data_IF_240965278349
#
_entry.id   IF_240965278349
#
_cell.length_a   1.000
_cell.length_b   1.000
_cell.length_c   1.000
_cell.angle_alpha   90.00
_cell.angle_beta   90.00
_cell.angle_gamma   90.00
#
_symmetry.space_group_name_H-M   'P 1'
#
loop_
_entity.id
_entity.type
_entity.pdbx_description
1 polymer ?
#
# COMPACT_ATOMS: atom_id res chain seq x y z
N UNK A 1 -70.60 -46.70 38.59
CA UNK A 1 -71.03 -47.07 37.30
C UNK A 1 -70.97 -45.98 36.81
N UNK A 2 -71.11 -45.93 35.25
CA UNK A 2 -71.61 -45.48 33.93
C UNK A 2 -70.80 -44.50 33.50
N UNK A 3 -70.13 -44.63 32.25
CA UNK A 3 -69.26 -43.81 31.70
C UNK A 3 -69.79 -42.82 31.00
N UNK A 4 -68.20 -41.92 30.44
CA UNK A 4 -68.73 -41.14 29.75
C UNK A 4 -68.90 -40.89 28.31
N UNK A 5 -69.90 -39.87 27.90
CA UNK A 5 -69.65 -39.68 26.07
C UNK A 5 -70.04 -38.40 25.70
N UNK A 6 -68.59 -38.00 25.13
CA UNK A 6 -68.23 -36.80 24.53
C UNK A 6 -68.73 -36.84 23.30
N UNK A 7 -69.73 -35.69 22.71
CA UNK A 7 -70.39 -35.42 21.43
C UNK A 7 -68.92 -34.26 20.74
N UNK A 8 -68.63 -35.17 19.76
CA UNK A 8 -67.73 -34.02 18.63
C UNK A 8 -68.56 -33.21 17.40
N UNK A 9 -68.62 -32.43 17.48
CA UNK A 9 -69.01 -31.57 16.41
C UNK A 9 -67.79 -30.41 15.70
N UNK A 10 -67.78 -31.09 14.42
CA UNK A 10 -66.59 -30.54 13.23
C UNK A 10 -66.94 -29.06 12.84
N UNK A 11 -66.63 -27.97 13.07
CA UNK A 11 -66.23 -26.45 12.11
C UNK A 11 -65.35 -26.65 11.52
N UNK A 12 -65.37 -26.65 10.13
CA UNK A 12 -64.23 -26.23 9.05
C UNK A 12 -64.27 -24.64 8.81
N UNK A 13 -62.86 -24.79 9.66
CA UNK A 13 -62.01 -23.38 9.25
C UNK A 13 -61.58 -22.35 7.76
N UNK A 14 -62.40 -21.37 7.42
CA UNK A 14 -61.92 -21.03 5.85
C UNK A 14 -60.99 -19.59 6.13
N UNK A 15 -59.95 -19.61 6.15
CA UNK A 15 -58.66 -18.53 6.60
C UNK A 15 -58.39 -17.77 5.40
N UNK A 16 -58.95 -16.56 5.08
CA UNK A 16 -58.71 -16.25 3.40
C UNK A 16 -57.35 -15.41 3.71
N UNK A 17 -56.12 -15.63 3.01
CA UNK A 17 -55.32 -15.25 2.95
C UNK A 17 -55.26 -13.86 2.34
N UNK A 18 -54.95 -12.61 2.67
CA UNK A 18 -54.65 -11.26 2.20
C UNK A 18 -53.17 -11.30 1.75
N UNK A 19 -52.84 -11.53 0.43
CA UNK A 19 -51.57 -11.31 -0.13
C UNK A 19 -51.19 -10.18 -0.08
N UNK A 20 -49.95 -9.86 0.71
CA UNK A 20 -49.70 -8.38 1.07
C UNK A 20 -48.71 -8.37 -0.39
N UNK A 21 -49.11 -7.72 -1.53
CA UNK A 21 -48.37 -7.12 -2.37
C UNK A 21 -47.15 -6.46 -1.99
N UNK A 22 -45.83 -6.94 -2.19
CA UNK A 22 -44.95 -5.87 -2.24
C UNK A 22 -44.99 -5.26 -3.26
N UNK A 23 -45.14 -3.63 -3.42
CA UNK A 23 -44.86 -3.14 -4.51
C UNK A 23 -43.05 -2.62 -4.39
N UNK A 24 -42.20 -3.70 -4.81
CA UNK A 24 -40.96 -3.21 -4.98
C UNK A 24 -40.58 -3.28 -6.20
N UNK A 25 -40.82 -2.02 -6.73
CA UNK A 25 -40.62 -1.19 -8.14
C UNK A 25 -39.21 -1.73 -8.22
N UNK A 26 -38.69 -2.09 -9.02
CA UNK A 26 -37.55 -2.45 -9.73
C UNK A 26 -36.66 -1.10 -9.98
N UNK A 27 -36.06 -0.45 -9.43
CA UNK A 27 -35.00 0.70 -9.34
C UNK A 27 -33.71 0.28 -11.08
N UNK A 28 -34.14 0.52 -11.98
CA UNK A 28 -33.63 0.01 -13.36
C UNK A 28 -31.79 1.03 -12.72
N UNK A 29 -31.07 0.66 -11.83
CA UNK A 29 -29.76 0.89 -12.01
C UNK A 29 -29.23 -0.72 -11.48
N UNK A 30 -29.42 -1.34 -13.23
CA UNK A 30 -28.56 -2.32 -12.74
C UNK A 30 -27.11 -2.66 -13.55
N UNK A 31 -26.25 -1.69 -12.83
CA UNK A 31 -24.83 -1.70 -13.34
C UNK A 31 -23.82 -1.93 -11.99
N UNK A 32 -24.73 -2.47 -10.76
CA UNK A 32 -23.93 -2.56 -9.29
C UNK A 32 -23.94 -4.05 -8.70
N UNK A 33 -24.45 -4.83 -9.88
CA UNK A 33 -24.30 -6.54 -9.21
C UNK A 33 -23.64 -7.23 -9.59
N UNK A 34 -22.04 -6.82 -9.19
CA UNK A 34 -20.73 -7.45 -10.00
C UNK A 34 -20.89 -8.61 -9.27
N UNK A 35 -20.74 -9.79 -10.58
CA UNK A 35 -20.68 -11.48 -10.01
C UNK A 35 -19.89 -12.03 -8.99
N UNK A 36 -19.12 -10.66 -8.95
CA UNK A 36 -17.71 -11.23 -7.94
C UNK A 36 -18.41 -10.27 -6.54
N UNK A 37 -18.15 -11.15 -5.70
CA UNK A 37 -18.25 -10.19 -4.23
C UNK A 37 -16.99 -9.84 -3.60
N UNK A 38 -17.35 -8.79 -2.45
CA UNK A 38 -16.14 -8.21 -2.03
C UNK A 38 -15.05 -9.53 -1.09
N UNK A 39 -15.33 -10.39 -0.79
CA UNK A 39 -14.84 -11.41 -0.40
C UNK A 39 -13.78 -11.85 -1.35
N UNK A 40 -14.23 -11.84 -2.45
CA UNK A 40 -13.91 -12.87 -3.47
C UNK A 40 -12.67 -11.75 -4.66
N UNK A 41 -13.44 -10.47 -4.29
CA UNK A 41 -11.87 -9.55 -4.94
C UNK A 41 -10.52 -9.20 -3.62
N UNK A 42 -10.96 -9.82 -2.54
CA UNK A 42 -10.21 -9.61 -1.30
C UNK A 42 -8.86 -10.39 -1.44
N UNK A 43 -9.79 -11.99 -1.85
CA UNK A 43 -9.15 -13.52 -2.15
C UNK A 43 -8.36 -13.17 -3.29
N UNK A 44 -8.41 -12.39 -4.23
CA UNK A 44 -7.78 -12.41 -5.65
C UNK A 44 -6.36 -10.99 -5.46
N UNK A 45 -6.81 -10.37 -4.84
CA UNK A 45 -6.07 -9.25 -4.18
C UNK A 45 -4.96 -9.77 -3.33
N UNK A 46 -4.94 -10.63 -2.34
CA UNK A 46 -3.96 -11.20 -1.41
C UNK A 46 -3.07 -12.38 -2.13
N UNK A 47 -4.04 -12.91 -3.40
CA UNK A 47 -3.17 -13.74 -4.02
C UNK A 47 -2.18 -12.89 -4.42
N UNK A 48 -2.41 -11.95 -5.48
CA UNK A 48 -1.73 -11.07 -5.96
C UNK A 48 -0.61 -10.41 -5.37
N UNK A 49 -1.13 -9.66 -4.75
CA UNK A 49 -0.29 -8.96 -3.72
C UNK A 49 1.42 -9.70 -3.35
N UNK A 50 0.77 -11.08 -2.95
CA UNK A 50 1.79 -11.79 -2.37
C UNK A 50 3.17 -12.45 -3.65
N UNK A 51 2.60 -12.45 -4.86
CA UNK A 51 3.46 -12.80 -6.29
C UNK A 51 3.69 -11.04 -6.27
N UNK A 52 3.50 -10.03 -6.38
CA UNK A 52 4.08 -8.49 -6.03
C UNK A 52 5.18 -9.03 -5.52
N UNK A 53 4.80 -9.20 -4.26
CA UNK A 53 6.22 -9.07 -2.50
C UNK A 53 7.27 -9.94 -3.46
N UNK A 54 6.99 -10.87 -3.88
CA UNK A 54 8.40 -12.20 -4.11
C UNK A 54 8.87 -11.43 -5.59
N UNK A 55 8.22 -11.00 -6.37
CA UNK A 55 8.23 -10.48 -7.26
C UNK A 55 9.79 -9.06 -7.73
N UNK A 56 9.40 -8.52 -6.63
CA UNK A 56 9.52 -6.97 -6.68
C UNK A 56 10.55 -6.79 -5.46
N UNK A 57 11.57 -5.38 -5.52
CA UNK A 57 12.17 -5.04 -4.30
C UNK A 57 11.13 -4.02 -3.63
N UNK A 58 11.05 -4.26 -2.56
CA UNK A 58 9.97 -3.20 -1.73
C UNK A 58 11.01 -1.69 -1.52
N UNK A 59 10.06 -0.67 -1.10
CA UNK A 59 10.91 0.34 -0.32
C UNK A 59 11.44 0.32 1.22
N UNK A 60 13.10 0.28 1.55
CA UNK A 60 13.20 0.09 2.48
C UNK A 60 13.66 1.28 3.49
N UNK A 61 12.39 2.26 3.67
CA UNK A 61 12.42 3.71 4.03
C UNK A 61 11.58 3.83 5.18
N UNK A 62 11.39 3.26 6.12
CA UNK A 62 10.54 3.45 7.41
C UNK A 62 9.88 4.95 7.84
N UNK A 63 10.58 5.56 7.18
CA UNK A 63 9.54 7.19 7.13
C UNK A 63 8.90 7.62 5.86
N UNK A 64 9.34 6.73 5.11
CA UNK A 64 8.50 7.10 3.37
C UNK A 64 7.30 6.58 3.62
N UNK A 65 7.62 5.11 4.17
CA UNK A 65 6.61 3.96 4.04
C UNK A 65 5.37 4.33 5.36
N UNK A 66 6.04 5.14 6.28
CA UNK A 66 5.06 5.64 7.63
C UNK A 66 4.36 6.91 6.95
N UNK A 67 4.64 7.71 5.88
CA UNK A 67 3.85 8.72 5.60
C UNK A 67 3.23 8.49 4.95
N UNK A 68 3.59 7.54 3.54
CA UNK A 68 2.58 7.18 2.75
C UNK A 68 1.53 6.18 3.15
N UNK A 69 1.60 5.38 4.52
CA UNK A 69 0.84 4.78 5.23
C UNK A 69 -0.53 5.79 5.12
N UNK A 70 0.28 6.76 6.50
CA UNK A 70 -0.72 7.95 7.00
C UNK A 70 -1.49 8.84 6.55
N UNK A 71 -1.16 9.37 5.11
CA UNK A 71 -1.46 9.85 3.90
C UNK A 71 -2.64 8.99 2.97
N UNK A 72 -2.74 7.62 3.39
CA UNK A 72 -3.59 7.17 2.28
C UNK A 72 -4.36 6.73 3.29
N UNK A 73 -4.12 6.32 4.60
CA UNK A 73 -5.48 5.91 5.56
C UNK A 73 -5.84 7.19 5.78
N UNK A 74 -5.65 8.46 5.94
CA UNK A 74 -6.18 9.97 5.65
C UNK A 74 -7.82 9.92 4.43
N UNK A 75 -7.20 9.80 3.54
CA UNK A 75 -7.54 9.69 2.53
C UNK A 75 -8.60 8.82 2.17
N UNK A 76 -8.66 7.59 2.82
CA UNK A 76 -9.56 6.28 2.95
C UNK A 76 -10.78 6.72 3.60
N UNK A 77 -10.51 7.72 4.80
CA UNK A 77 -11.32 8.08 5.64
C UNK A 77 -12.53 8.76 5.16
N UNK A 78 -11.72 9.21 3.92
CA UNK A 78 -12.63 10.69 3.18
C UNK A 78 -13.08 9.70 1.61
N UNK A 79 -12.75 8.31 1.30
CA UNK A 79 -13.20 7.97 0.33
C UNK A 79 -14.87 7.21 0.41
N UNK A 80 -15.05 6.97 -1.08
CA UNK A 80 -16.36 6.14 -1.24
C UNK A 80 -16.13 4.77 -0.86
N UNK A 81 -14.98 4.49 -0.51
CA UNK A 81 -14.50 3.13 -0.09
C UNK A 81 -15.88 1.86 0.95
N UNK A 82 -16.25 0.85 0.48
CA UNK A 82 -17.10 -0.24 0.92
C UNK A 82 -16.62 -1.10 2.06
N UNK A 83 -15.03 -1.23 1.29
CA UNK A 83 -14.69 -2.53 2.29
C UNK A 83 -13.38 -1.47 2.33
N UNK A 84 -12.71 -1.15 3.68
CA UNK A 84 -11.95 -0.42 4.02
C UNK A 84 -10.30 -1.38 4.33
N UNK A 85 -10.47 -2.71 3.92
CA UNK A 85 -9.21 -3.70 3.98
C UNK A 85 -8.55 -3.04 2.90
N UNK A 86 -7.53 -2.13 3.58
CA UNK A 86 -6.58 -1.57 2.48
C UNK A 86 -5.17 -2.27 2.74
N UNK A 87 -4.40 -2.53 1.80
CA UNK A 87 -3.11 -2.91 2.10
C UNK A 87 -2.20 -2.45 0.52
N UNK A 88 -0.96 -1.55 1.75
CA UNK A 88 -0.63 -0.53 0.79
C UNK A 88 0.81 -1.28 0.58
N UNK A 89 1.28 -1.35 -0.95
CA UNK A 89 2.79 -2.20 -0.92
C UNK A 89 3.84 -0.48 -1.60
N UNK A 90 4.83 -0.66 -1.15
CA UNK A 90 5.88 0.51 -1.24
C UNK A 90 6.44 -0.11 -2.33
N UNK A 91 6.84 0.12 -3.96
CA UNK A 91 7.68 -0.70 -4.78
C UNK A 91 8.70 0.80 -5.10
N UNK A 92 10.02 -0.50 -4.25
CA UNK A 92 11.40 0.58 -4.59
C UNK A 92 11.63 0.50 -6.29
N UNK A 93 10.87 1.68 -7.04
CA UNK A 93 11.18 1.61 -8.53
C UNK A 93 11.13 3.34 -8.66
N UNK A 94 12.37 3.82 -9.08
CA UNK A 94 12.09 5.40 -9.52
C UNK A 94 11.58 5.98 -10.23
N UNK A 95 10.97 4.97 -11.27
CA UNK A 95 9.92 5.26 -12.06
C UNK A 95 8.67 5.90 -11.59
N UNK A 96 7.82 6.67 -12.13
CA UNK A 96 6.43 7.26 -11.86
C UNK A 96 5.53 6.32 -11.86
N UNK A 97 4.51 5.86 -10.45
CA UNK A 97 3.51 4.88 -11.11
C UNK A 97 3.04 4.82 -9.82
N UNK A 98 1.79 4.43 -9.76
CA UNK A 98 0.86 4.20 -8.48
C UNK A 98 -0.31 3.20 -9.50
N UNK A 99 -0.86 2.10 -8.75
CA UNK A 99 -1.74 1.68 -8.90
C UNK A 99 -2.61 0.72 -7.91
N UNK A 100 -4.24 0.89 -8.11
CA UNK A 100 -5.28 -0.05 -7.32
C UNK A 100 -5.76 -1.46 -7.70
N UNK A 101 -5.49 -2.65 -7.19
CA UNK A 101 -6.32 -3.85 -8.17
C UNK A 101 -7.06 -4.20 -6.94
N UNK A 102 -8.13 -4.74 -7.22
CA UNK A 102 -8.98 -5.56 -6.15
C UNK A 102 -8.84 -6.44 -4.94
N UNK A 103 -9.46 -5.86 -4.13
CA UNK A 103 -9.04 -6.50 -2.75
C UNK A 103 -8.68 -4.75 -1.78
N UNK A 104 -8.19 -3.96 -1.88
CA UNK A 104 -7.82 -3.09 -1.41
C UNK A 104 -6.23 -2.71 -1.51
N UNK A 105 -6.05 -3.36 -2.20
CA UNK A 105 -4.28 -3.23 -3.03
C UNK A 105 -4.10 -1.94 -3.46
N UNK A 106 -2.93 -1.04 -2.92
CA UNK A 106 -2.58 -0.03 -3.05
C UNK A 106 -1.21 -0.50 -3.66
N UNK A 107 -0.59 -0.08 -5.12
CA UNK A 107 0.99 0.24 -5.22
C UNK A 107 1.57 1.28 -5.41
N UNK A 108 2.60 1.72 -4.38
CA UNK A 108 3.03 2.90 -5.31
C UNK A 108 4.60 2.93 -5.55
N UNK A 109 4.89 3.28 -6.56
CA UNK A 109 6.56 3.65 -6.60
C UNK A 109 7.11 4.68 -5.61
N UNK A 110 8.42 4.12 -5.43
CA UNK A 110 8.65 5.67 -5.08
C UNK A 110 9.52 6.81 -5.86
N UNK A 111 9.37 6.53 -6.83
CA UNK A 111 9.75 7.67 -7.80
C UNK A 111 8.41 8.69 -8.08
N UNK A 112 6.96 8.17 -7.60
CA UNK A 112 6.15 9.42 -6.84
C UNK A 112 6.15 10.66 -6.42
N UNK A 113 6.98 9.85 -5.25
CA UNK A 113 7.42 11.00 -4.05
C UNK A 113 8.64 12.05 -4.81
N UNK A 114 9.54 11.35 -5.91
CA UNK A 114 10.20 12.17 -6.48
C UNK A 114 9.32 13.54 -7.47
N UNK A 115 8.26 12.93 -8.22
CA UNK A 115 7.88 13.58 -9.21
C UNK A 115 6.77 14.66 -8.44
N UNK A 116 6.39 14.42 -8.06
CA UNK A 116 4.99 15.03 -7.38
C UNK A 116 6.11 16.58 -6.13
N UNK A 117 5.87 17.56 -7.32
CA UNK A 117 6.28 18.66 -6.77
C UNK A 117 5.61 19.26 -5.49
N UNK A 118 4.11 19.28 -5.03
CA UNK A 118 3.78 19.28 -4.03
C UNK A 118 3.23 17.79 -3.41
N UNK A 119 2.50 18.25 -2.34
CA UNK A 119 1.80 16.94 -1.29
C UNK A 119 0.61 16.77 -1.51
N UNK A 120 -0.32 18.11 -2.07
CA UNK A 120 -1.73 17.65 -2.74
C UNK A 120 -1.59 17.27 -4.16
N UNK A 121 -0.35 17.13 -4.63
CA UNK A 121 -0.39 16.66 -6.02
C UNK A 121 -0.12 14.97 -5.60
N UNK A 122 0.32 14.24 -4.85
CA UNK A 122 0.83 13.33 -4.24
C UNK A 122 -0.80 12.80 -3.92
N UNK A 123 -1.14 13.45 -3.41
CA UNK A 123 -2.69 13.16 -2.68
C UNK A 123 -3.95 12.67 -3.83
N UNK A 124 -3.10 13.87 -4.53
CA UNK A 124 -4.80 13.37 -5.96
C UNK A 124 -4.33 12.20 -6.61
N UNK A 125 -2.79 11.63 -6.93
CA UNK A 125 -2.94 10.61 -7.62
C UNK A 125 -3.33 9.20 -6.61
N UNK A 126 -3.28 9.04 -5.23
CA UNK A 126 -3.99 8.22 -4.26
C UNK A 126 -5.33 7.92 -4.21
N UNK A 127 -6.12 9.57 -4.33
CA UNK A 127 -7.35 9.99 -4.32
C UNK A 127 -8.10 9.09 -5.92
N UNK A 128 -6.84 9.11 -6.60
CA UNK A 128 -7.90 8.83 -8.17
C UNK A 128 -7.76 7.12 -7.60
N UNK A 129 -6.59 6.30 -7.55
CA UNK A 129 -6.20 4.74 -7.00
C UNK A 129 -7.73 4.66 -6.24
N UNK A 130 -7.56 5.11 -4.99
CA UNK A 130 -9.22 4.89 -4.61
C UNK A 130 -10.42 5.02 -4.98
N UNK A 131 -10.47 5.97 -5.97
CA UNK A 131 -11.58 6.19 -6.79
C UNK A 131 -11.91 4.80 -7.51
N UNK A 132 -11.22 4.13 -8.15
CA UNK A 132 -11.01 2.97 -8.77
C UNK A 132 -11.27 1.49 -8.19
N UNK A 133 -11.18 1.45 -6.87
CA UNK A 133 -11.59 0.81 -5.49
C UNK A 133 -12.90 0.77 -5.65
N UNK A 134 -13.34 2.52 -5.14
CA UNK A 134 -14.55 2.59 -4.19
C UNK A 134 -15.54 2.57 -5.52
N UNK A 135 -15.24 2.83 -6.67
CA UNK A 135 -16.22 2.33 -7.70
C UNK A 135 -16.31 0.91 -8.53
N UNK A 136 -15.50 -0.11 -7.86
CA UNK A 136 -15.40 -1.51 -8.05
C UNK A 136 -15.27 -1.67 -9.88
N UNK A 137 -14.04 -0.53 -10.39
CA UNK A 137 -13.98 -0.57 -12.00
C UNK A 137 -13.12 -2.11 -12.52
N UNK A 138 -12.28 -2.26 -11.93
CA UNK A 138 -12.05 -3.54 -12.50
C UNK A 138 -13.24 -4.76 -12.38
N UNK A 139 -14.04 -5.19 -11.11
CA UNK A 139 -15.40 -5.80 -11.18
C UNK A 139 -16.26 -5.36 -11.85
N UNK A 140 -16.46 -4.37 -12.47
CA UNK A 140 -17.37 -3.67 -13.52
C UNK A 140 -16.58 -4.26 -15.05
N UNK A 141 -15.29 -4.24 -15.40
CA UNK A 141 -14.47 -4.51 -16.51
C UNK A 141 -14.38 -5.88 -16.79
N UNK A 142 -14.40 -6.64 -15.41
CA UNK A 142 -14.38 -8.34 -15.42
C UNK A 142 -15.91 -8.80 -15.62
N UNK A 143 -17.22 -8.08 -15.73
CA UNK A 143 -18.50 -8.33 -15.79
C UNK A 143 -18.99 -8.17 -17.53
N UNK A 144 -18.05 -6.95 -17.97
CA UNK A 144 -17.98 -7.06 -19.49
C UNK A 144 -17.21 -7.64 -20.15
N UNK A 145 -16.27 -8.18 -19.35
CA UNK A 145 -15.57 -9.18 -20.21
C UNK A 145 -15.96 -10.26 -20.00
N UNK A 146 -16.88 -11.09 -18.92
CA UNK A 146 -16.91 -11.95 -18.91
C UNK A 146 -18.01 -12.40 -19.93
N UNK A 147 -18.90 -11.57 -20.26
CA UNK A 147 -19.76 -11.24 -21.74
C UNK A 147 -19.12 -12.06 -23.10
N UNK A 148 -17.81 -12.02 -23.13
CA UNK A 148 -16.38 -11.96 -24.16
C UNK A 148 -15.56 -12.99 -23.62
N UNK A 149 -15.46 -13.48 -22.67
CA UNK A 149 -14.63 -14.36 -22.00
C UNK A 149 -13.63 -14.82 -20.88
N UNK A 150 -13.93 -15.87 -20.40
CA UNK A 150 -13.44 -15.96 -19.01
C UNK A 150 -12.18 -15.81 -18.77
N UNK A 151 -10.83 -15.69 -19.46
CA UNK A 151 -9.29 -15.46 -19.54
C UNK A 151 -8.86 -14.33 -19.26
N UNK A 152 -9.89 -13.34 -19.06
CA UNK A 152 -9.59 -12.00 -18.76
C UNK A 152 -8.98 -11.28 -17.40
N UNK A 153 -9.36 -12.16 -16.48
CA UNK A 153 -8.56 -12.18 -15.25
C UNK A 153 -7.44 -11.94 -14.92
N UNK A 154 -6.72 -13.53 -15.15
CA UNK A 154 -5.46 -13.93 -15.35
C UNK A 154 -4.55 -13.51 -16.01
N UNK A 155 -4.94 -12.72 -17.06
CA UNK A 155 -4.31 -12.31 -18.68
C UNK A 155 -4.09 -9.93 -17.70
N UNK A 156 -5.01 -10.16 -17.28
CA UNK A 156 -4.93 -8.46 -16.88
C UNK A 156 -3.98 -8.66 -15.36
N UNK A 157 -4.14 -9.76 -14.77
CA UNK A 157 -3.43 -9.33 -13.26
C UNK A 157 -1.90 -9.52 -13.33
N UNK A 158 -1.66 -10.85 -14.70
CA UNK A 158 -0.17 -10.93 -14.41
C UNK A 158 0.23 -9.86 -15.61
N UNK A 159 -0.62 -8.90 -16.34
CA UNK A 159 0.42 -7.65 -17.03
C UNK A 159 0.50 -6.71 -15.86
N UNK A 160 -0.25 -6.53 -15.16
CA UNK A 160 0.06 -5.51 -14.14
C UNK A 160 1.10 -5.86 -13.07
N UNK A 161 0.99 -7.47 -13.35
CA UNK A 161 2.37 -7.42 -11.59
C UNK A 161 3.57 -7.59 -12.85
N UNK A 162 3.77 -7.94 -14.27
CA UNK A 162 5.05 -7.56 -14.94
C UNK A 162 4.98 -6.07 -15.27
N UNK A 163 4.12 -4.84 -15.03
CA UNK A 163 4.18 -3.76 -15.23
C UNK A 163 5.11 -3.20 -13.60
N UNK A 164 4.11 -3.53 -12.56
CA UNK A 164 4.91 -3.28 -11.38
C UNK A 164 6.27 -3.75 -11.18
N UNK A 165 6.54 -5.24 -11.76
CA UNK A 165 7.81 -5.41 -11.80
C UNK A 165 9.05 -5.39 -12.62
N UNK A 166 8.63 -5.24 -13.49
CA UNK A 166 9.45 -4.52 -14.51
C UNK A 166 8.90 -3.60 -15.50
N UNK A 167 9.48 -2.05 -15.50
CA UNK A 167 9.05 -1.18 -16.46
C UNK A 167 9.44 -1.32 -18.20
N UNK A 168 9.97 -1.90 -18.31
CA UNK A 168 10.27 -2.36 -19.34
C UNK A 168 9.75 -3.38 -20.34
N UNK A 169 9.07 -4.55 -19.51
CA UNK A 169 8.35 -5.78 -20.21
C UNK A 169 6.96 -5.41 -20.62
N UNK A 170 6.05 -4.21 -20.23
CA UNK A 170 4.69 -4.31 -19.94
C UNK A 170 3.84 -3.98 -21.65
N UNK A 171 5.15 -3.28 -22.37
CA UNK A 171 4.98 -2.91 -24.04
C UNK A 171 4.63 -3.99 -25.42
N UNK A 172 5.24 -5.85 -24.36
CA UNK A 172 5.28 -6.49 -25.74
C UNK A 172 3.79 -7.41 -25.99
N UNK A 173 2.62 -7.04 -25.74
CA UNK A 173 1.58 -8.12 -25.29
C UNK A 173 0.20 -7.78 -26.36
N UNK A 174 0.52 -7.07 -27.44
CA UNK A 174 -0.49 -6.42 -27.96
C UNK A 174 -0.51 -7.12 -29.93
N UNK A 175 -1.25 -8.33 -30.25
CA UNK A 175 -1.64 -8.72 -31.32
C UNK A 175 -2.40 -8.29 -31.88
N UNK A 176 -2.21 -8.38 -33.25
CA UNK A 176 -3.13 -7.05 -34.04
C UNK A 176 -4.50 -7.58 -34.84
N UNK A 177 -5.28 -8.43 -34.03
CA UNK A 177 -6.85 -9.08 -34.51
C UNK A 177 -7.80 -8.67 -33.65
N UNK A 178 -8.33 -7.38 -33.27
CA UNK A 178 -9.13 -7.00 -32.49
C UNK A 178 -9.42 -5.65 -32.52
N UNK A 179 -10.07 -4.75 -33.60
CA UNK A 179 -10.38 -3.83 -33.65
C UNK A 179 -11.58 -3.11 -32.72
N UNK A 180 -12.23 -3.52 -32.74
CA UNK A 180 -13.61 -3.63 -32.27
C UNK A 180 -13.48 -3.66 -30.48
N UNK A 181 -13.45 -4.74 -30.55
CA UNK A 181 -13.38 -5.38 -28.83
C UNK A 181 -11.94 -4.42 -28.27
N UNK A 182 -11.39 -4.00 -28.94
CA UNK A 182 -9.86 -3.19 -28.67
C UNK A 182 -10.75 -1.81 -28.17
N UNK A 183 -11.64 -1.30 -29.07
CA UNK A 183 -12.33 0.09 -29.00
C UNK A 183 -13.62 0.35 -27.73
N UNK A 184 -14.11 -1.03 -27.76
CA UNK A 184 -14.99 -1.28 -26.65
C UNK A 184 -14.33 -1.15 -25.01
N UNK A 185 -13.13 -1.49 -25.24
CA UNK A 185 -12.37 -1.78 -23.72
C UNK A 185 -11.56 -0.24 -23.73
N UNK A 186 -11.03 0.10 -24.95
CA UNK A 186 -10.60 1.56 -24.17
C UNK A 186 -11.83 2.61 -24.24
N UNK A 187 -13.13 2.42 -24.43
CA UNK A 187 -13.97 3.74 -24.16
C UNK A 187 -14.70 3.53 -23.13
N UNK A 188 -14.71 1.91 -22.32
CA UNK A 188 -14.80 1.66 -21.14
C UNK A 188 -13.93 2.53 -20.02
N UNK A 189 -12.78 2.01 -20.46
CA UNK A 189 -11.69 2.50 -19.45
C UNK A 189 -11.51 3.99 -19.18
N UNK A 190 -11.94 4.93 -20.60
CA UNK A 190 -12.06 6.17 -20.78
C UNK A 190 -13.17 6.68 -19.51
N UNK A 191 -14.14 5.97 -19.60
CA UNK A 191 -15.34 6.42 -18.78
C UNK A 191 -14.48 6.14 -17.12
N UNK A 192 -14.49 4.83 -16.72
CA UNK A 192 -13.72 4.48 -15.89
C UNK A 192 -12.93 6.02 -15.27
N UNK A 193 -11.49 5.89 -15.60
CA UNK A 193 -10.68 7.31 -15.58
C UNK A 193 -11.32 8.68 -15.21
N UNK A 194 -12.96 9.19 -16.12
CA UNK A 194 -13.44 10.26 -15.87
C UNK A 194 -14.37 10.12 -14.55
N UNK A 195 -14.81 8.88 -14.20
CA UNK A 195 -15.56 8.96 -13.25
C UNK A 195 -14.29 9.09 -12.06
N UNK A 196 -13.52 8.29 -11.88
CA UNK A 196 -12.03 8.23 -10.99
C UNK A 196 -11.73 9.72 -10.84
N UNK A 197 -11.52 10.56 -11.77
CA UNK A 197 -11.30 12.28 -11.88
C UNK A 197 -12.24 12.93 -10.79
N UNK A 198 -13.25 12.82 -11.06
CA UNK A 198 -14.47 12.80 -10.38
C UNK A 198 -14.84 12.59 -8.95
N UNK A 199 -14.96 11.21 -8.75
CA UNK A 199 -14.57 10.70 -7.05
C UNK A 199 -13.71 11.14 -6.18
N UNK A 200 -12.30 11.15 -6.89
CA UNK A 200 -10.93 11.20 -6.64
C UNK A 200 -10.84 13.06 -6.43
N UNK A 201 -11.68 13.64 -6.66
CA UNK A 201 -11.67 14.95 -6.61
C UNK A 201 -12.61 15.77 -5.57
N UNK A 202 -13.80 14.46 -5.54
CA UNK A 202 -14.65 14.94 -4.14
C UNK A 202 -13.97 14.33 -2.75
N UNK A 203 -13.01 13.16 -3.15
CA UNK A 203 -12.35 12.71 -1.81
C UNK A 203 -11.14 13.70 -1.32
N UNK A 204 -10.50 14.39 -2.43
CA UNK A 204 -9.82 15.68 -2.29
C UNK A 204 -10.25 16.54 -0.99
N UNK A 205 -11.26 17.37 -1.60
CA UNK A 205 -12.25 18.69 -1.54
C UNK A 205 -12.43 17.50 0.15
N UNK A 206 -12.80 16.66 0.52
CA UNK A 206 -13.78 16.30 1.82
C UNK A 206 -12.68 15.78 2.85
N UNK A 207 -11.11 15.74 2.49
CA UNK A 207 -10.27 15.87 3.02
C UNK A 207 -9.76 17.18 3.24
N UNK A 208 -10.02 17.82 2.64
CA UNK A 208 -9.29 19.30 3.33
C UNK A 208 -8.35 19.63 2.04
N UNK A 209 -8.22 18.68 0.59
CA UNK A 209 -7.27 19.34 -0.51
C UNK A 209 -7.56 19.50 -0.97
N UNK A 210 -6.81 20.31 -2.09
CA UNK A 210 -7.30 21.45 -3.42
C UNK A 210 -7.78 20.54 -4.37
N UNK A 211 -8.28 20.56 -4.33
CA UNK A 211 -9.34 19.34 -6.27
C UNK A 211 -8.64 20.09 -7.44
N UNK A 212 -7.77 21.28 -7.31
CA UNK A 212 -7.17 21.33 -8.41
C UNK A 212 -5.46 21.13 -8.57
N UNK A 213 -5.43 20.60 -7.71
CA UNK A 213 -4.32 19.52 -7.53
C UNK A 213 -4.02 18.72 -8.24
N UNK A 214 -5.13 17.38 -8.94
CA UNK A 214 -5.54 16.73 -9.68
C UNK A 214 -4.85 17.05 -11.00
N UNK A 215 -5.62 18.22 -11.53
CA UNK A 215 -5.15 18.86 -13.06
C UNK A 215 -4.06 19.38 -12.95
N UNK A 216 -3.37 20.05 -12.10
CA UNK A 216 -1.99 20.47 -11.80
C UNK A 216 -1.04 19.41 -12.27
N UNK A 217 -1.47 17.95 -11.20
CA UNK A 217 -0.89 16.67 -11.42
C UNK A 217 -0.52 15.97 -12.64
N UNK A 218 -1.86 16.12 -13.59
CA UNK A 218 -1.97 15.72 -14.97
C UNK A 218 -1.40 16.25 -15.74
N UNK A 219 -1.18 17.80 -15.88
CA UNK A 219 -0.49 19.01 -16.39
C UNK A 219 0.85 18.70 -16.50
N UNK A 220 1.45 17.68 -15.61
CA UNK A 220 2.48 17.58 -15.04
C UNK A 220 3.46 16.76 -15.70
N UNK A 221 2.74 15.52 -15.70
CA UNK A 221 2.64 14.07 -16.32
C UNK A 221 2.77 14.31 -18.01
N UNK A 222 1.88 14.96 -18.32
CA UNK A 222 1.84 15.48 -20.10
C UNK A 222 3.17 15.66 -20.19
N UNK A 223 3.55 16.61 -19.73
CA UNK A 223 4.90 17.89 -19.69
C UNK A 223 5.85 16.92 -19.68
N UNK A 224 5.85 16.03 -18.71
CA UNK A 224 7.06 15.26 -18.55
C UNK A 224 7.59 14.34 -19.72
N UNK A 225 5.97 13.83 -20.58
CA UNK A 225 6.02 12.72 -21.36
C UNK A 225 6.77 13.44 -22.69
N UNK A 226 7.04 14.76 -22.92
CA UNK A 226 7.59 15.41 -23.67
C UNK A 226 9.53 15.10 -24.02
N UNK A 227 9.71 14.94 -22.64
CA UNK A 227 11.13 14.60 -22.64
C UNK A 227 11.77 13.19 -22.79
N UNK A 228 10.70 12.55 -22.77
CA UNK A 228 10.99 10.91 -22.06
C UNK A 228 10.62 10.34 -24.15
N UNK A 229 11.67 9.43 -24.40
CA UNK A 229 11.55 8.46 -24.95
C UNK A 229 10.33 7.11 -25.43
N UNK A 230 9.84 6.63 -23.84
CA UNK A 230 9.02 6.15 -23.13
C UNK A 230 7.95 7.25 -22.58
N UNK A 231 6.12 6.92 -22.70
CA UNK A 231 5.78 7.38 -21.16
C UNK A 231 5.81 6.57 -20.05
N UNK A 232 5.65 7.59 -19.11
CA UNK A 232 5.78 6.87 -17.64
C UNK A 232 4.72 5.61 -17.51
N UNK A 233 4.53 4.35 -16.48
CA UNK A 233 3.98 3.13 -16.55
C UNK A 233 2.33 3.81 -16.27
N UNK A 234 2.67 4.35 -15.61
CA UNK A 234 1.12 5.17 -14.78
C UNK A 234 0.36 5.36 -16.27
N UNK A 235 1.02 6.28 -17.14
CA UNK A 235 0.16 6.82 -18.47
C UNK A 235 -0.09 5.82 -19.62
N UNK A 236 0.66 4.88 -19.34
CA UNK A 236 -0.04 3.14 -19.81
C UNK A 236 -1.13 2.64 -19.77
N UNK A 237 -1.43 2.58 -18.39
CA UNK A 237 -3.13 2.19 -17.72
C UNK A 237 -3.92 3.54 -17.52
N UNK A 238 -3.72 4.59 -17.02
CA UNK A 238 -4.53 5.57 -17.16
C UNK A 238 -3.60 6.89 -18.48
N UNK A 239 -4.30 7.08 -19.56
CA UNK A 239 -4.05 7.89 -20.25
C UNK A 239 -4.79 9.27 -19.76
N UNK A 240 -4.13 9.92 -19.65
CA UNK A 240 -4.02 11.40 -19.51
C UNK A 240 -4.19 12.25 -21.03
N UNK A 241 -5.22 12.97 -20.97
CA UNK A 241 -5.68 13.58 -22.05
C UNK A 241 -5.99 14.67 -22.07
N UNK A 242 -5.59 16.64 -23.23
CA UNK A 242 -5.95 17.54 -22.71
C UNK A 242 -7.75 17.42 -22.62
N UNK A 243 -8.72 16.90 -22.76
CA UNK A 243 -9.49 16.75 -22.07
C UNK A 243 -10.34 16.28 -21.23
N UNK A 244 -9.26 15.65 -20.50
CA UNK A 244 -9.34 15.09 -18.92
C UNK A 244 -8.84 16.15 -17.86
N UNK A 245 -7.92 17.16 -18.49
CA UNK A 245 -6.82 18.07 -17.73
C UNK A 245 -7.98 19.21 -17.65
N UNK A 246 -8.73 19.47 -19.11
CA UNK A 246 -10.19 20.79 -18.97
C UNK A 246 -10.96 20.35 -18.57
N UNK A 247 -11.28 19.04 -18.28
CA UNK A 247 -12.32 18.43 -17.44
C UNK A 247 -12.13 18.40 -15.79
N UNK A 248 -11.06 18.07 -15.55
CA UNK A 248 -10.84 18.45 -13.97
C UNK A 248 -10.56 19.85 -13.71
N UNK A 249 -10.15 21.36 -14.73
CA UNK A 249 -9.85 22.25 -14.43
C UNK A 249 -11.48 22.83 -14.26
N UNK A 250 -12.49 22.53 -15.16
CA UNK A 250 -13.51 22.84 -14.99
C UNK A 250 -14.60 22.42 -13.79
N UNK A 251 -13.96 20.92 -12.73
CA UNK A 251 -14.75 20.70 -11.89
C UNK A 251 -14.13 21.22 -10.83
N UNK A 252 -12.64 21.75 -10.64
CA UNK A 252 -11.88 22.30 -9.71
C UNK A 252 -12.40 23.70 -9.33
N UNK A 253 -12.78 24.60 -10.53
CA UNK A 253 -13.25 26.17 -10.37
C UNK A 253 -14.67 25.53 -9.26
N UNK A 254 -15.56 24.46 -9.38
CA UNK A 254 -16.76 24.72 -9.22
C UNK A 254 -16.84 24.16 -7.76
N UNK A 255 -15.80 23.06 -7.35
CA UNK A 255 -15.47 23.08 -6.23
C UNK A 255 -15.47 23.57 -4.79
N UNK A 256 -14.62 24.73 -5.62
CA UNK A 256 -13.95 25.55 -4.41
C UNK A 256 -12.41 25.08 -3.92
N UNK A 257 -11.79 26.46 -3.63
CA UNK A 257 -10.26 26.10 -3.05
C UNK A 257 -10.28 25.86 -1.30
N UNK A 258 -10.18 24.93 -0.83
CA UNK A 258 -9.88 25.12 0.44
C UNK A 258 -8.58 26.18 0.48
N UNK A 259 -8.72 27.10 1.85
CA UNK A 259 -7.82 27.95 2.61
C UNK A 259 -6.64 27.79 2.47
N UNK A 260 -6.07 26.45 2.59
CA UNK A 260 -4.64 26.00 2.93
C UNK A 260 -4.16 25.28 2.30
N UNK A 261 -2.99 25.45 1.81
CA UNK A 261 -2.37 24.91 0.55
C UNK A 261 -1.50 23.68 1.39
N UNK A 262 -1.69 22.41 1.07
CA UNK A 262 -0.68 21.86 2.01
C UNK A 262 0.55 21.15 1.62
N UNK A 263 1.20 21.84 2.52
CA UNK A 263 2.76 21.72 2.71
C UNK A 263 3.35 21.26 4.50
N UNK A 264 3.82 20.03 4.47
CA UNK A 264 4.44 19.18 5.61
C UNK A 264 5.65 19.11 4.88
N UNK A 265 6.42 19.34 6.32
CA UNK A 265 7.71 18.84 6.93
C UNK A 265 7.85 17.48 6.26
N UNK A 266 7.22 16.70 6.63
CA UNK A 266 7.09 15.33 5.98
C UNK A 266 7.03 14.97 4.52
N UNK A 267 6.52 15.92 4.08
CA UNK A 267 6.60 15.42 2.71
C UNK A 267 7.67 16.06 1.64
N UNK A 268 8.26 17.46 2.30
CA UNK A 268 9.41 17.52 1.84
C UNK A 268 10.71 16.75 2.43
N UNK A 269 10.77 16.56 3.74
CA UNK A 269 11.58 15.29 4.45
C UNK A 269 11.66 13.69 3.33
N UNK A 270 10.31 13.42 3.05
CA UNK A 270 10.64 11.94 2.53
C UNK A 270 10.51 12.40 0.97
N UNK A 271 10.37 13.23 0.60
CA UNK A 271 11.34 13.48 -1.16
C UNK A 271 12.81 14.03 -1.05
N UNK A 272 13.25 14.55 -0.23
CA UNK A 272 14.63 14.78 0.48
C UNK A 272 15.55 13.36 0.20
N UNK A 273 14.50 12.47 1.24
CA UNK A 273 15.07 10.93 1.63
C UNK A 273 14.89 10.36 0.20
N UNK A 274 14.06 10.29 -0.66
CA UNK A 274 13.72 9.18 -2.05
C UNK A 274 14.91 10.31 -2.95
N UNK A 275 15.38 11.79 -3.23
CA UNK A 275 16.31 11.85 -3.73
C UNK A 275 17.81 11.65 -3.87
N UNK A 276 18.32 11.40 -2.50
CA UNK A 276 19.50 11.14 -2.10
C UNK A 276 19.42 9.69 -2.42
N UNK A 277 17.97 8.64 -2.13
CA UNK A 277 18.17 7.52 -1.71
C UNK A 277 18.45 6.76 -3.44
N UNK A 278 17.51 7.83 -4.40
CA UNK A 278 17.40 7.05 -6.39
C UNK A 278 18.69 8.12 -6.99
N UNK A 279 19.84 8.74 -5.85
CA UNK A 279 20.83 8.88 -6.34
C UNK A 279 21.87 7.58 -6.73
N UNK A 280 22.32 6.85 -7.87
CA UNK A 280 22.97 6.00 -7.60
C UNK A 280 24.34 5.42 -6.71
N UNK A 281 25.05 6.85 -6.69
CA UNK A 281 26.32 6.65 -6.46
C UNK A 281 26.38 7.70 -4.54
N UNK A 282 26.70 6.69 -3.95
CA UNK A 282 26.44 8.35 -2.23
C UNK A 282 27.28 9.13 -2.71
N UNK A 283 28.65 8.90 -2.87
CA UNK A 283 29.23 10.11 -3.15
C UNK A 283 28.64 11.11 -3.76
N UNK A 284 28.16 11.04 -4.89
CA UNK A 284 27.52 12.11 -5.53
C UNK A 284 26.46 12.33 -5.11
N UNK A 285 25.96 11.46 -4.73
CA UNK A 285 24.96 12.00 -3.83
C UNK A 285 25.17 13.48 -2.56
N UNK A 286 26.16 12.82 -2.06
CA UNK A 286 26.39 13.67 -1.31
C UNK A 286 27.20 15.15 -1.52
N UNK A 287 27.70 15.28 -2.46
CA UNK A 287 28.51 16.08 -2.93
C UNK A 287 26.99 17.20 -3.83
N UNK A 288 26.50 16.27 -4.16
CA UNK A 288 25.53 17.03 -4.99
C UNK A 288 24.39 17.77 -4.04
N UNK A 289 23.99 16.92 -2.76
CA UNK A 289 23.89 17.93 -1.62
C UNK A 289 24.33 18.78 -1.15
N UNK A 290 25.23 18.40 -0.49
CA UNK A 290 26.04 19.50 -0.11
C UNK A 290 26.92 20.87 -0.76
N UNK A 291 26.42 20.98 -1.97
CA UNK A 291 26.47 22.27 -2.57
C UNK A 291 25.37 22.54 -3.01
N UNK A 292 24.48 22.13 -3.18
CA UNK A 292 22.54 22.42 -3.16
C UNK A 292 22.35 23.07 -1.91
N UNK A 293 22.62 22.35 -0.77
CA UNK A 293 21.98 23.32 0.35
C UNK A 293 23.02 24.59 1.18
N UNK A 294 23.99 25.10 0.79
CA UNK A 294 24.95 25.96 0.76
C UNK A 294 24.15 27.30 -0.47
N UNK A 295 23.79 26.61 -1.28
CA UNK A 295 23.40 27.63 -2.60
C UNK A 295 21.61 28.14 -2.46
N UNK A 296 20.78 26.99 -1.85
CA UNK A 296 19.33 27.03 -1.87
C UNK A 296 18.98 28.06 -0.36
N UNK A 297 19.46 27.66 0.63
CA UNK A 297 19.39 27.87 1.76
C UNK A 297 18.04 27.40 2.56
N UNK A 298 17.57 26.46 1.93
CA UNK A 298 16.07 25.52 1.90
C UNK A 298 16.35 24.37 2.71
N UNK A 299 15.35 24.50 4.29
CA UNK A 299 15.56 23.33 5.06
C UNK A 299 15.80 22.03 4.47
N UNK A 300 15.17 21.80 3.71
CA UNK A 300 15.02 20.46 3.05
C UNK A 300 16.28 19.63 2.09
N UNK A 301 16.93 20.80 1.83
CA UNK A 301 18.20 20.87 0.94
C UNK A 301 19.01 20.32 1.99
N UNK A 302 18.99 21.10 3.45
CA UNK A 302 20.03 20.81 4.59
C UNK A 302 19.66 19.38 5.63
N UNK A 303 18.60 19.25 5.21
CA UNK A 303 18.29 17.94 5.50
C UNK A 303 18.62 16.84 5.09
N UNK A 304 18.49 16.76 3.42
CA UNK A 304 19.25 16.22 2.24
C UNK A 304 20.48 15.66 2.47
N UNK A 305 21.13 16.69 2.53
CA UNK A 305 22.58 16.68 2.87
C UNK A 305 23.18 15.86 3.99
N UNK A 306 22.08 15.99 5.08
CA UNK A 306 22.22 15.40 6.38
C UNK A 306 22.40 13.47 6.04
N UNK A 307 21.05 13.35 5.33
CA UNK A 307 20.60 11.95 4.99
C UNK A 307 21.63 11.25 3.71
N UNK A 308 22.56 12.15 2.81
CA UNK A 308 23.60 11.92 2.27
C UNK A 308 24.84 11.76 3.12
N UNK A 309 25.08 12.41 4.22
CA UNK A 309 25.94 11.81 4.64
C UNK A 309 26.06 10.48 5.69
N UNK A 310 24.75 10.47 6.27
CA UNK A 310 24.34 9.10 6.73
C UNK A 310 24.83 7.86 5.69
N UNK A 311 24.71 8.03 4.47
CA UNK A 311 24.63 6.65 3.62
C UNK A 311 25.99 6.82 3.14
N UNK A 312 26.88 7.97 3.19
CA UNK A 312 28.09 8.14 2.99
C UNK A 312 28.97 7.47 4.47
N UNK A 313 28.32 6.90 5.48
CA UNK A 313 29.30 6.54 7.26
C UNK A 313 29.95 7.89 7.56
N UNK A 314 29.28 9.21 7.71
CA UNK A 314 29.73 10.01 7.68
C UNK A 314 28.52 10.59 9.20
N UNK A 315 28.63 10.29 9.77
CA UNK A 315 27.42 10.84 11.24
C UNK A 315 27.17 11.57 12.20
N UNK A 316 28.52 12.20 12.18
CA UNK A 316 28.57 13.48 12.58
C UNK A 316 28.47 14.45 11.97
N UNK A 317 28.81 14.41 11.15
CA UNK A 317 28.29 15.66 9.85
C UNK A 317 26.94 15.72 10.03
N UNK A 318 25.94 14.59 9.46
CA UNK A 318 24.97 14.00 9.21
C UNK A 318 24.00 14.93 10.78
N UNK A 319 24.59 14.75 11.82
CA UNK A 319 24.21 15.27 13.52
C UNK A 319 24.43 17.16 13.35
N UNK A 320 25.69 17.44 12.76
CA UNK A 320 25.87 18.60 12.41
C UNK A 320 24.97 19.43 11.43
N UNK A 321 24.50 18.45 10.83
CA UNK A 321 23.64 19.51 9.18
C UNK A 321 22.13 19.39 10.47
N UNK A 322 21.84 18.36 11.33
CA UNK A 322 20.42 18.16 11.93
C UNK A 322 20.19 19.51 12.54
N UNK A 323 21.40 20.02 13.56
CA UNK A 323 21.36 20.75 14.02
C UNK A 323 21.21 22.04 13.95
N UNK A 324 21.65 22.25 12.77
CA UNK A 324 21.50 23.77 12.07
C UNK A 324 20.22 23.76 11.53
N UNK A 325 19.31 22.92 11.22
CA UNK A 325 17.96 22.87 10.47
C UNK A 325 16.88 24.18 11.89
N UNK A 326 16.30 25.27 11.02
CA UNK A 326 15.16 25.16 11.95
C UNK A 326 14.27 24.82 12.87
N UNK A 327 14.39 25.57 14.30
CA UNK A 327 13.06 24.80 15.09
C UNK A 327 12.40 24.24 14.66
N UNK A 328 11.53 24.33 13.83
CA UNK A 328 9.91 23.74 13.47
C UNK A 328 10.63 22.41 12.65
N UNK A 329 11.72 22.57 11.85
CA UNK A 329 12.74 20.94 11.42
C UNK A 329 13.58 20.11 12.37
N UNK A 330 14.07 20.78 13.38
CA UNK A 330 14.89 20.63 14.08
C UNK A 330 14.23 19.46 15.18
N UNK A 331 12.74 20.16 15.63
CA UNK A 331 11.86 19.15 16.69
C UNK A 331 10.85 18.34 15.91
N UNK A 332 11.10 18.18 14.46
CA UNK A 332 10.01 17.76 13.75
C UNK A 332 10.39 15.89 13.92
N UNK A 333 9.40 15.25 13.98
CA UNK A 333 9.83 13.74 14.44
C UNK A 333 10.96 12.91 13.00
N UNK A 334 10.38 13.32 12.16
CA UNK A 334 11.01 12.58 10.76
C UNK A 334 12.68 13.56 11.13
N UNK A 335 13.18 14.10 11.35
CA UNK A 335 14.40 14.97 12.06
C UNK A 335 15.18 13.96 12.82
N UNK A 336 14.39 13.77 13.96
CA UNK A 336 14.58 13.15 15.09
C UNK A 336 15.01 11.48 14.90
N UNK A 337 14.38 11.18 14.00
CA UNK A 337 14.39 9.92 13.23
C UNK A 337 15.77 9.46 12.52
N UNK A 338 15.74 11.08 11.60
CA UNK A 338 17.20 10.88 10.92
C UNK A 338 18.20 11.18 11.50
N UNK A 339 17.94 11.54 12.49
CA UNK A 339 19.15 11.91 13.86
C UNK A 339 19.66 10.55 14.43
N UNK A 340 18.31 9.57 14.93
CA UNK A 340 18.68 8.00 15.43
C UNK A 340 19.49 7.26 14.03
N UNK A 341 18.83 7.38 13.35
CA UNK A 341 19.91 6.77 12.17
C UNK A 341 21.35 7.08 12.06
N UNK A 342 21.24 8.36 12.08
CA UNK A 342 22.82 8.73 12.43
C UNK A 342 23.62 7.91 13.34
N UNK A 343 23.29 7.80 14.49
CA UNK A 343 23.76 7.03 15.87
C UNK A 343 23.22 5.41 15.38
N UNK A 344 22.43 4.89 14.55
CA UNK A 344 22.40 3.41 14.22
C UNK A 344 23.62 3.33 13.36
N UNK A 345 23.88 4.51 12.33
CA UNK A 345 25.26 4.49 11.27
C UNK A 345 26.83 4.48 11.91
N UNK A 346 26.75 4.82 13.34
CA UNK A 346 27.76 4.79 13.96
C UNK A 346 27.75 3.55 15.06
N UNK A 347 26.92 2.25 15.18
CA UNK A 347 27.00 1.46 15.47
C UNK A 347 26.65 2.18 17.29
N UNK A 348 26.44 3.46 17.35
CA UNK A 348 25.46 3.66 18.47
C UNK A 348 24.26 2.90 19.31
N UNK A 349 24.23 1.39 19.16
CA UNK A 349 22.86 1.53 19.16
C UNK A 349 22.10 1.51 20.28
N UNK A 350 22.88 1.48 21.35
CA UNK A 350 21.97 2.10 22.93
C UNK A 350 21.51 3.09 23.12
N UNK A 351 22.24 3.95 22.87
CA UNK A 351 21.84 5.69 22.24
C UNK A 351 20.58 5.97 21.58
N UNK A 352 20.76 4.81 20.29
CA UNK A 352 19.66 5.05 19.32
C UNK A 352 18.17 4.41 20.26
N UNK A 353 18.27 3.04 21.01
CA UNK A 353 17.31 2.64 21.49
C UNK A 353 16.74 3.38 22.67
N UNK A 354 17.53 4.52 23.37
CA UNK A 354 17.45 5.01 24.21
C UNK A 354 16.41 6.48 23.40
N UNK A 355 16.43 6.69 22.69
CA UNK A 355 16.05 8.32 22.01
C UNK A 355 14.92 7.74 21.47
N UNK A 356 14.82 6.47 20.98
CA UNK A 356 13.60 5.53 20.43
C UNK A 356 12.34 5.43 21.62
N UNK A 357 13.28 5.04 22.77
CA UNK A 357 11.96 4.53 24.24
C UNK A 357 11.49 6.46 24.09
N UNK A 358 12.34 7.29 24.31
CA UNK A 358 11.36 8.40 24.30
C UNK A 358 10.62 9.17 23.40
N UNK A 359 10.65 8.88 22.05
CA UNK A 359 9.98 9.13 20.87
C UNK A 359 8.36 8.05 20.58
N UNK A 360 8.90 6.59 21.36
CA UNK A 360 8.05 5.95 21.51
C UNK A 360 6.77 6.13 22.70
N UNK A 361 6.94 7.07 23.80
CA UNK A 361 6.14 7.51 24.75
C UNK A 361 5.65 8.82 24.12
N UNK A 362 6.08 9.61 22.99
CA UNK A 362 5.34 10.90 22.58
C UNK A 362 4.16 9.96 21.65
N UNK A 363 5.34 9.63 20.52
CA UNK A 363 4.09 8.98 19.36
C UNK A 363 4.22 7.30 19.27
N UNK A 364 3.07 6.66 20.29
CA UNK A 364 3.08 5.49 20.56
C UNK A 364 2.77 4.48 19.23
N UNK A 365 2.76 4.10 18.66
CA UNK A 365 2.51 2.88 17.71
C UNK A 365 2.77 3.55 16.24
N UNK A 366 3.88 4.61 16.12
CA UNK A 366 3.84 5.07 15.39
C UNK A 366 4.82 4.22 14.17
N UNK A 367 4.50 3.78 13.34
CA UNK A 367 5.16 2.49 12.30
C UNK A 367 6.81 2.83 12.17
N UNK A 368 6.95 4.18 11.87
CA UNK A 368 8.47 4.62 12.18
C UNK A 368 9.46 4.76 12.87
N UNK A 369 8.69 4.75 14.79
CA UNK A 369 9.55 4.29 16.20
C UNK A 369 9.36 3.10 16.21
N UNK A 370 8.93 2.56 15.95
CA UNK A 370 8.46 0.85 16.46
C UNK A 370 9.63 0.76 15.30
N UNK A 371 9.38 0.59 14.59
CA UNK A 371 10.10 -0.09 13.41
C UNK A 371 12.12 -0.13 13.78
N UNK A 372 12.37 1.42 14.22
CA UNK A 372 13.67 1.86 13.90
C UNK A 372 13.88 1.59 15.87
N UNK A 373 13.05 1.12 16.66
CA UNK A 373 13.15 0.83 17.75
C UNK A 373 12.87 -1.01 17.99
N UNK A 374 12.83 -1.55 17.50
CA UNK A 374 13.03 -3.13 17.19
C UNK A 374 14.22 -2.98 16.99
N UNK A 375 14.49 -2.43 15.70
CA UNK A 375 16.01 -2.53 15.14
C UNK A 375 17.31 -1.97 15.86
N UNK A 376 17.03 -0.93 16.48
CA UNK A 376 17.78 -0.57 17.63
C UNK A 376 18.20 -1.33 19.21
N UNK A 377 17.11 -2.42 19.46
CA UNK A 377 17.18 -3.04 20.00
C UNK A 377 17.70 -4.21 19.83
N UNK A 378 17.51 -5.07 18.83
CA UNK A 378 18.42 -5.62 18.01
C UNK A 378 20.43 -5.20 17.88
N UNK A 379 20.47 -4.51 17.52
CA UNK A 379 21.70 -4.05 17.24
C UNK A 379 22.22 -3.31 18.70
N UNK A 380 21.63 -3.47 19.81
CA UNK A 380 22.06 -3.18 21.01
C UNK A 380 22.17 -4.79 21.90
N UNK A 381 21.59 -5.86 21.30
CA UNK A 381 21.64 -7.31 21.49
C UNK A 381 20.56 -7.48 22.81
N UNK A 382 19.58 -6.52 22.77
CA UNK A 382 18.56 -6.41 23.38
C UNK A 382 17.02 -7.48 22.91
N UNK A 383 17.40 -8.69 22.36
CA UNK A 383 16.31 -9.31 21.47
C UNK A 383 15.14 -9.49 22.02
N UNK A 384 15.25 -10.09 23.08
CA UNK A 384 13.67 -10.10 23.60
C UNK A 384 12.68 -9.09 23.85
N UNK A 385 13.13 -7.70 23.87
CA UNK A 385 12.35 -6.60 23.56
C UNK A 385 11.83 -6.23 22.13
N UNK A 386 12.79 -6.41 21.20
CA UNK A 386 12.83 -6.12 19.72
C UNK A 386 11.63 -7.26 19.49
N UNK A 387 11.67 -8.19 20.02
CA UNK A 387 10.45 -8.92 19.54
C UNK A 387 8.89 -8.97 20.22
N UNK A 388 9.36 -8.06 21.41
CA UNK A 388 7.99 -7.92 22.06
C UNK A 388 7.45 -6.60 21.36
N UNK A 389 8.34 -5.43 20.97
CA UNK A 389 7.94 -4.85 19.68
C UNK A 389 7.28 -5.58 18.28
N UNK A 390 8.19 -6.08 17.74
CA UNK A 390 7.49 -7.02 16.54
C UNK A 390 6.74 -7.32 15.91
N UNK A 391 6.08 -8.21 17.65
CA UNK A 391 4.95 -8.58 17.83
C UNK A 391 3.88 -7.97 17.95
N UNK A 392 4.11 -6.63 18.39
CA UNK A 392 3.16 -5.27 18.28
C UNK A 392 2.83 -5.28 17.39
N UNK A 393 3.83 -4.38 16.53
CA UNK A 393 3.44 -4.26 15.05
C UNK A 393 3.14 -5.18 13.86
N UNK A 394 3.42 -6.31 14.33
CA UNK A 394 2.91 -7.62 13.29
C UNK A 394 1.23 -7.24 13.75
N UNK A 395 0.73 -7.03 14.96
CA UNK A 395 -0.73 -6.74 14.99
C UNK A 395 -1.51 -5.64 14.37
N UNK A 396 -0.55 -4.77 14.27
CA UNK A 396 -1.29 -3.12 13.75
C UNK A 396 -1.36 -2.99 11.79
N UNK A 397 0.12 -3.88 11.78
CA UNK A 397 0.51 -4.36 10.47
C UNK A 397 0.42 -5.42 9.67
N UNK A 398 -0.72 -6.51 9.99
CA UNK A 398 0.00 -7.96 9.87
C UNK A 398 -0.07 -8.42 8.31
N UNK A 399 0.53 -7.50 7.23
CA UNK A 399 0.88 -7.85 5.83
C UNK A 399 2.30 -6.63 5.47
N UNK A 400 3.02 -5.85 6.62
CA UNK A 400 4.10 -5.87 6.36
C UNK A 400 5.34 -6.49 6.34
N UNK A 401 5.52 -6.34 5.41
CA UNK A 401 6.88 -7.80 5.14
C UNK A 401 8.01 -7.61 5.87
N UNK A 402 8.50 -6.58 5.89
CA UNK A 402 9.43 -6.52 6.85
C UNK A 402 9.50 -6.35 8.33
N UNK A 403 8.11 -6.37 8.68
CA UNK A 403 8.28 -6.57 10.51
C UNK A 403 8.34 -8.10 10.48
N UNK A 404 7.36 -8.84 9.85
CA UNK A 404 7.75 -10.30 9.87
C UNK A 404 9.27 -11.09 9.62
N UNK A 405 10.29 -10.50 8.63
CA UNK A 405 11.27 -10.78 8.57
C UNK A 405 12.50 -10.02 9.50
N UNK A 406 11.95 -8.80 10.04
CA UNK A 406 12.63 -8.28 11.41
C UNK A 406 12.17 -9.01 12.61
N UNK A 407 11.09 -9.86 12.65
CA UNK A 407 10.28 -10.71 13.52
C UNK A 407 11.12 -12.21 14.11
N UNK A 408 11.50 -12.52 12.62
CA UNK A 408 12.14 -13.59 12.43
C UNK A 408 13.86 -13.62 13.03
N UNK A 409 14.42 -12.71 12.77
CA UNK A 409 15.45 -12.75 12.89
C UNK A 409 16.21 -12.31 14.30
N UNK A 410 15.17 -10.93 15.51
CA UNK A 410 15.03 -11.08 16.59
C UNK A 410 14.70 -11.97 17.31
N UNK A 411 13.72 -12.98 16.66
CA UNK A 411 13.23 -14.68 17.59
C UNK A 411 14.25 -15.53 17.30
N UNK A 412 15.17 -15.43 16.65
CA UNK A 412 16.85 -16.04 16.45
C UNK A 412 17.46 -15.59 17.43
N UNK A 413 17.88 -14.10 17.26
CA UNK A 413 18.45 -13.14 18.43
C UNK A 413 18.49 -13.96 20.02
N UNK A 414 17.25 -14.13 20.01
CA UNK A 414 16.68 -14.23 21.16
C UNK A 414 16.85 -16.03 21.49
N UNK A 415 17.34 -16.95 20.67
CA UNK A 415 16.95 -18.40 20.57
C UNK A 415 15.69 -18.99 20.67
N UNK A 416 15.29 -18.12 20.00
CA UNK A 416 13.66 -18.73 19.89
C UNK A 416 13.15 -20.04 18.58
N UNK A 417 14.25 -21.17 19.07
CA UNK A 417 13.80 -21.87 17.38
C UNK A 417 12.54 -22.01 16.80
N UNK A 418 12.14 -22.92 17.37
CA UNK A 418 10.52 -23.27 17.11
C UNK A 418 9.86 -21.77 16.18
N UNK A 419 9.88 -20.53 17.26
CA UNK A 419 9.13 -19.46 16.87
C UNK A 419 9.84 -19.10 15.38
N UNK A 420 11.48 -18.89 15.22
CA UNK A 420 11.76 -18.50 14.11
C UNK A 420 11.23 -18.94 13.07
N UNK A 421 10.98 -20.12 13.02
CA UNK A 421 10.02 -21.20 11.91
C UNK A 421 8.66 -20.69 11.78
N UNK A 422 7.57 -20.42 12.65
CA UNK A 422 6.60 -19.80 12.54
C UNK A 422 6.99 -18.22 11.60
N UNK A 423 7.80 -17.52 12.36
CA UNK A 423 7.81 -16.29 11.87
C UNK A 423 8.20 -16.05 10.17
N UNK A 424 9.14 -16.98 9.89
CA UNK A 424 9.60 -17.10 8.22
C UNK A 424 8.81 -17.70 7.68
N UNK A 425 7.52 -18.95 7.83
CA UNK A 425 6.72 -19.07 7.70
C UNK A 425 5.79 -17.66 7.20
N UNK A 426 5.51 -17.22 7.58
CA UNK A 426 4.49 -16.37 7.33
C UNK A 426 5.19 -14.92 6.48
N UNK A 427 6.24 -14.67 6.43
CA UNK A 427 7.34 -14.27 5.71
C UNK A 427 6.99 -14.57 4.47
N UNK A 428 7.76 -15.66 4.29
CA UNK A 428 7.23 -16.76 3.06
C UNK A 428 5.85 -16.63 2.29
N UNK A 429 4.74 -16.46 3.17
CA UNK A 429 3.73 -16.37 2.80
C UNK A 429 3.44 -15.07 1.98
N UNK A 430 3.56 -14.35 3.07
CA UNK A 430 3.37 -12.87 2.65
C UNK A 430 3.95 -12.73 0.89
N UNK A 431 5.51 -12.93 0.76
CA UNK A 431 5.97 -12.94 -0.57
C UNK A 431 5.84 -14.15 -1.53
N UNK A 432 4.62 -14.78 -1.03
CA UNK A 432 4.58 -16.03 -2.29
C UNK A 432 5.45 -16.84 -2.55
N UNK A 433 6.39 -17.11 -1.65
CA UNK A 433 7.34 -18.02 -1.72
C UNK A 433 6.70 -19.04 -1.13
N UNK A 434 5.40 -20.30 -1.20
CA UNK A 434 5.23 -20.89 -0.66
C UNK A 434 5.75 -22.25 -0.37
N UNK A 435 6.86 -22.42 -1.66
CA UNK A 435 7.82 -23.50 -1.37
C UNK A 435 9.09 -24.01 -0.11
N UNK A 436 9.38 -22.67 -0.33
CA UNK A 436 10.09 -22.03 1.13
C UNK A 436 9.75 -22.13 2.37
N UNK A 437 8.00 -21.80 2.52
CA UNK A 437 7.35 -21.79 3.95
C UNK A 437 7.17 -23.18 4.15
N UNK A 438 7.02 -23.94 3.36
CA UNK A 438 6.49 -25.82 3.31
C UNK A 438 8.03 -26.17 3.57
N UNK A 439 9.09 -25.77 3.16
CA UNK A 439 10.49 -26.24 3.53
C UNK A 439 10.55 -25.90 5.26
N UNK A 440 10.45 -24.45 5.49
CA UNK A 440 10.22 -24.12 6.63
C UNK A 440 9.52 -25.10 7.76
N UNK A 441 8.57 -25.39 7.29
CA UNK A 441 7.34 -26.64 8.17
C UNK A 441 7.95 -27.39 7.96
N UNK A 442 8.62 -28.23 7.22
CA UNK A 442 9.83 -29.85 7.69
C UNK A 442 10.81 -29.28 8.63
N UNK A 443 11.62 -28.24 8.43
CA UNK A 443 12.29 -27.73 9.52
C UNK A 443 11.63 -27.95 11.02
N UNK A 444 10.33 -27.02 11.15
CA UNK A 444 9.91 -27.19 12.47
C UNK A 444 9.05 -28.57 12.79
N UNK A 445 9.12 -29.70 12.08
CA UNK A 445 8.80 -30.51 12.60
C UNK A 445 10.06 -31.52 13.09
N UNK A 446 11.11 -30.95 12.51
CA UNK A 446 12.59 -31.83 12.95
C UNK A 446 13.39 -31.15 14.40
N UNK A 447 12.65 -30.16 14.72
CA UNK A 447 12.56 -29.34 16.08
C UNK A 447 12.99 -30.51 17.72
N UNK A 448 13.72 -30.15 18.18
CA UNK A 448 13.58 -31.27 19.28
C UNK A 448 12.97 -30.70 20.45
N UNK A 449 12.54 -31.12 21.12
CA UNK A 449 11.52 -31.00 22.18
C UNK A 449 10.22 -30.78 22.22
N UNK A 450 9.62 -30.58 21.07
CA UNK A 450 8.30 -29.94 20.30
C UNK A 450 7.19 -30.85 21.65
N UNK A 451 6.38 -29.80 22.04
CA UNK A 451 5.01 -30.38 22.89
C UNK A 451 4.07 -30.66 22.06
N UNK A 452 3.17 -31.02 22.41
CA UNK A 452 1.94 -31.70 21.65
C UNK A 452 1.38 -30.08 21.37
N UNK A 453 1.07 -28.82 21.91
CA UNK A 453 1.17 -27.85 21.29
C UNK A 453 1.71 -27.27 20.13
N UNK A 454 3.03 -27.63 20.21
CA UNK A 454 3.87 -26.69 18.66
C UNK A 454 3.32 -27.93 17.73
N UNK A 455 3.66 -28.85 18.19
CA UNK A 455 2.93 -29.89 16.73
C UNK A 455 1.31 -29.58 15.90
N UNK A 456 0.75 -29.52 17.32
CA UNK A 456 -0.59 -29.04 16.14
C UNK A 456 -0.47 -27.50 15.51
N UNK A 457 0.13 -26.58 16.17
CA UNK A 457 0.54 -25.09 15.85
C UNK A 457 1.09 -25.70 14.58
N UNK A 458 2.30 -26.16 14.30
CA UNK A 458 3.48 -26.51 12.98
C UNK A 458 2.29 -27.39 12.14
N UNK A 459 1.49 -28.27 12.42
CA UNK A 459 0.56 -28.80 11.42
C UNK A 459 -0.46 -27.95 10.96
N UNK A 460 -0.93 -26.93 11.95
CA UNK A 460 -2.10 -26.20 11.15
C UNK A 460 -1.19 -25.00 9.86
N UNK A 461 -0.40 -24.51 10.77
CA UNK A 461 0.52 -23.80 10.06
C UNK A 461 0.76 -24.30 8.42
N UNK A 462 1.01 -25.59 8.41
CA UNK A 462 1.01 -26.36 7.11
C UNK A 462 0.35 -26.63 6.33
N UNK A 463 -1.25 -26.50 6.95
CA UNK A 463 -2.55 -26.52 6.26
C UNK A 463 -2.64 -25.23 5.62
N UNK A 464 -2.30 -24.02 6.18
CA UNK A 464 -2.41 -22.67 5.86
C UNK A 464 -1.41 -22.43 4.68
N UNK A 465 -0.58 -23.16 4.73
CA UNK A 465 0.47 -23.04 4.03
C UNK A 465 0.04 -23.45 2.61
N UNK A 466 -0.69 -24.52 2.36
CA UNK A 466 -1.11 -25.79 1.50
C UNK A 466 -2.50 -24.74 1.07
N UNK A 467 -3.19 -24.34 1.81
CA UNK A 467 -4.65 -22.97 1.19
C UNK A 467 -4.05 -22.20 -0.07
N UNK A 468 -3.29 -21.55 0.85
CA UNK A 468 -2.04 -20.26 0.60
C UNK A 468 -1.67 -20.91 -1.07
N UNK A 469 -1.29 -21.86 -1.17
CA UNK A 469 -0.76 -22.67 -2.50
C UNK A 469 -2.31 -22.47 -3.20
N UNK A 470 -3.16 -23.26 -3.25
CA UNK A 470 -4.56 -23.92 -3.75
C UNK A 470 -5.00 -22.34 -3.94
N UNK A 471 -4.66 -21.41 -3.34
CA UNK A 471 -5.90 -20.08 -3.87
C UNK A 471 -4.78 -18.94 -4.71
N UNK A 472 -3.42 -19.27 -4.91
CA UNK A 472 -2.57 -18.54 -5.29
C UNK A 472 -2.83 -19.51 -7.13
N UNK A 473 -2.88 -20.64 -6.58
CA UNK A 473 -2.92 -21.51 -8.77
C UNK A 473 -4.29 -20.92 -8.85
N UNK A 474 -5.12 -20.98 -8.23
CA UNK A 474 -6.32 -20.48 -8.53
C UNK A 474 -6.61 -19.30 -8.89
N UNK A 475 -5.97 -18.04 -8.59
CA UNK A 475 -5.78 -16.77 -9.28
C UNK A 475 -5.05 -16.60 -10.23
N UNK A 476 -4.50 -17.40 -10.91
CA UNK A 476 -3.45 -17.48 -11.97
C UNK A 476 -4.17 -18.00 -12.80
#
# INVERSE_FOLDING_TARGET
MRFVHLFFFILMLSVSSRAIANSDLPVLTDAASSTISLDQEHRLGRAWVRSLRGSVKLLDDPLAVSYLHDLSWELVGHSQLQDRRIDLVVVDNQTFNAFAVPGGIIGIHGGLLLAAEREDELASVLAHELAHLSQRHYAASLEESRRNRPLAIASFLASVLIAAADSQAGAAAISTSIAAQQSARLSFSRQNEREADRVGMQTLVSAGIDPSAMPRMFSRMQASQRFLSKPPEFLLTHPVTEARIADSLNRAERLGKPPLTRRSIEFAAVKARMAVYYESNPQTAYNHFQDKHRSSGKPEDLYAFAVAAIRLSRPDQAKQALAKLPGEWRKHLFTQLTGVEADIAALRWGQAAQTLDGLAAVYPGNFAVEQRRAEAYMGAGLADKAVQVLNDLKREYPNDVTTHYLLAEALGQAGRNIAVHEARIDYFLLTGQVDRALTQVQYAHRERNLTASDKARIDQLEQDVKQVRAEMEAAL
#
